data_IF_504414434767
#
_entry.id   IF_504414434767
#
_cell.length_a   1.000
_cell.length_b   1.000
_cell.length_c   1.000
_cell.angle_alpha   90.00
_cell.angle_beta   90.00
_cell.angle_gamma   90.00
#
_symmetry.space_group_name_H-M   'P 1'
#
loop_
_entity.id
_entity.type
_entity.pdbx_description
1 polymer ?
#
# COMPACT_ATOMS: atom_id res chain seq x y z
N UNK A 1 20.97 -13.44 31.24
CA UNK A 1 21.97 -12.72 31.22
C UNK A 1 21.44 -11.16 30.35
N UNK A 2 20.86 -11.32 29.40
CA UNK A 2 20.34 -9.88 28.89
C UNK A 2 21.38 -9.45 28.06
N UNK A 3 22.68 -9.93 28.22
CA UNK A 3 24.49 -8.80 27.56
C UNK A 3 25.35 -10.52 27.92
N UNK A 4 26.38 -10.71 26.79
CA UNK A 4 27.44 -11.38 26.75
C UNK A 4 28.60 -10.60 27.16
N UNK A 5 28.88 -10.70 28.27
CA UNK A 5 30.57 -9.48 28.83
C UNK A 5 31.47 -9.91 28.29
N UNK A 6 31.57 -11.84 28.06
CA UNK A 6 32.92 -12.52 27.33
C UNK A 6 32.78 -12.05 26.00
N UNK A 7 31.49 -12.27 25.34
CA UNK A 7 31.72 -11.84 23.99
C UNK A 7 31.82 -10.51 23.56
N UNK A 8 31.51 -9.56 24.00
CA UNK A 8 32.41 -8.18 23.80
C UNK A 8 33.58 -7.90 24.14
N UNK A 9 34.09 -8.39 25.10
CA UNK A 9 35.63 -7.84 25.40
C UNK A 9 36.36 -9.08 24.34
N UNK A 10 36.13 -10.07 23.83
CA UNK A 10 37.00 -10.98 22.85
C UNK A 10 36.59 -9.98 21.38
N UNK A 11 35.41 -9.36 21.22
CA UNK A 11 35.32 -8.86 19.94
C UNK A 11 36.08 -7.58 19.69
N UNK A 12 35.89 -6.76 21.34
CA UNK A 12 37.26 -5.85 21.60
C UNK A 12 38.25 -5.64 21.05
N UNK A 13 38.73 -7.21 21.62
CA UNK A 13 40.44 -7.58 21.19
C UNK A 13 40.84 -7.88 19.83
N UNK A 14 39.43 -8.60 19.25
CA UNK A 14 39.91 -8.85 17.90
C UNK A 14 39.81 -7.29 16.90
N UNK A 15 38.90 -6.51 17.40
CA UNK A 15 39.07 -5.66 16.90
C UNK A 15 40.09 -4.48 16.63
N UNK A 16 40.82 -4.38 17.82
CA UNK A 16 41.71 -3.61 18.08
C UNK A 16 43.42 -4.97 17.48
N UNK A 17 43.30 -5.70 17.72
CA UNK A 17 44.18 -6.84 16.68
C UNK A 17 44.44 -6.49 15.48
N UNK A 18 42.99 -6.84 15.28
CA UNK A 18 43.34 -7.93 13.47
C UNK A 18 42.24 -6.40 12.56
N UNK A 19 42.68 -5.27 13.18
CA UNK A 19 40.74 -4.15 12.35
C UNK A 19 40.00 -4.85 12.14
N UNK A 20 39.36 -5.86 12.27
CA UNK A 20 37.93 -6.67 12.51
C UNK A 20 36.83 -6.34 12.87
N UNK A 21 36.14 -6.10 12.64
CA UNK A 21 34.74 -5.62 12.81
C UNK A 21 33.91 -6.37 13.01
N UNK A 22 33.95 -7.24 12.34
CA UNK A 22 33.30 -8.43 11.70
C UNK A 22 32.20 -8.89 13.06
N UNK A 23 33.08 -8.94 13.81
CA UNK A 23 32.58 -10.17 14.90
C UNK A 23 31.52 -9.39 15.81
N UNK A 24 30.26 -9.89 15.51
CA UNK A 24 29.31 -9.38 16.54
C UNK A 24 29.35 -10.23 18.03
N UNK A 25 29.07 -9.15 18.81
CA UNK A 25 28.57 -9.81 20.59
C UNK A 25 27.12 -9.56 21.33
N UNK A 26 26.06 -9.26 20.42
CA UNK A 26 25.09 -9.31 20.15
C UNK A 26 24.26 -10.43 21.02
N UNK A 27 23.44 -10.40 22.13
CA UNK A 27 22.68 -11.61 22.61
C UNK A 27 21.34 -11.64 21.44
N UNK A 28 20.56 -13.20 21.63
CA UNK A 28 19.23 -13.08 21.15
C UNK A 28 18.54 -11.66 21.52
N UNK A 29 18.22 -11.86 23.16
CA UNK A 29 17.54 -10.51 23.67
C UNK A 29 17.78 -9.34 22.79
N UNK A 30 19.10 -9.07 23.10
CA UNK A 30 19.33 -7.52 21.93
C UNK A 30 19.23 -7.42 20.25
N UNK A 31 19.20 -8.72 20.02
CA UNK A 31 18.72 -9.03 19.11
C UNK A 31 17.33 -8.95 18.79
N UNK A 32 16.90 -9.34 19.47
CA UNK A 32 14.62 -9.52 19.65
C UNK A 32 14.47 -7.80 19.93
N UNK A 33 15.44 -6.92 20.87
CA UNK A 33 14.79 -5.71 20.95
C UNK A 33 15.40 -4.62 19.94
N UNK A 34 16.00 -5.28 18.80
CA UNK A 34 17.00 -4.91 17.66
C UNK A 34 15.91 -4.86 16.59
N UNK A 35 15.03 -5.70 16.46
CA UNK A 35 13.91 -6.03 15.58
C UNK A 35 12.68 -5.86 15.59
N UNK A 36 11.95 -5.77 17.18
CA UNK A 36 11.00 -4.65 17.91
C UNK A 36 11.05 -3.47 17.26
N UNK A 37 12.05 -3.05 18.16
CA UNK A 37 12.29 -1.54 17.71
C UNK A 37 12.87 -0.55 16.52
N UNK A 38 13.19 -1.78 15.77
CA UNK A 38 13.92 -1.40 14.28
C UNK A 38 14.71 -0.37 14.27
N UNK A 39 15.39 0.24 15.08
CA UNK A 39 16.20 0.91 15.28
C UNK A 39 17.80 0.20 14.23
N UNK A 40 17.84 0.77 12.79
CA UNK A 40 18.75 0.13 12.39
C UNK A 40 20.25 1.45 12.37
N UNK A 41 20.10 2.10 13.58
CA UNK A 41 21.38 3.31 13.03
C UNK A 41 22.55 2.58 13.77
N UNK A 42 23.86 2.84 13.20
CA UNK A 42 24.52 2.08 13.60
C UNK A 42 25.50 3.20 15.03
N UNK A 43 24.68 3.57 16.14
CA UNK A 43 25.35 4.47 16.79
C UNK A 43 25.80 4.22 18.07
N UNK A 44 26.48 4.76 18.92
CA UNK A 44 26.79 4.12 20.59
C UNK A 44 25.81 4.27 21.51
N UNK A 45 24.85 5.37 20.93
CA UNK A 45 23.85 5.56 21.90
C UNK A 45 23.00 4.82 21.96
N UNK A 46 22.40 3.89 20.60
CA UNK A 46 21.44 3.16 20.03
C UNK A 46 22.32 1.75 21.24
N UNK A 47 23.44 1.40 20.65
CA UNK A 47 23.85 0.11 21.74
C UNK A 47 23.85 0.63 22.88
N UNK A 48 24.14 1.24 23.72
CA UNK A 48 23.72 1.29 25.11
C UNK A 48 22.40 0.99 25.52
N UNK A 49 21.37 2.25 24.93
CA UNK A 49 19.96 1.71 24.98
C UNK A 49 19.20 0.01 24.74
N UNK A 50 19.87 -0.50 23.74
CA UNK A 50 19.49 -1.86 23.33
C UNK A 50 19.87 -2.83 24.33
N UNK A 51 21.52 -2.26 25.05
CA UNK A 51 21.84 -2.54 26.60
C UNK A 51 21.04 -3.09 27.28
N UNK A 52 21.09 -1.68 27.84
CA UNK A 52 19.87 -1.77 29.03
C UNK A 52 18.39 -2.00 29.16
N UNK A 53 17.60 -1.61 27.73
CA UNK A 53 16.42 -2.55 27.35
C UNK A 53 16.26 -4.20 27.41
N UNK A 54 17.83 -4.39 26.63
CA UNK A 54 17.82 -6.02 27.41
C UNK A 54 18.11 -6.46 28.82
N UNK A 55 18.61 -5.68 29.58
CA UNK A 55 18.57 -6.09 30.99
C UNK A 55 17.43 -5.73 31.77
N UNK A 56 16.72 -4.97 31.11
CA UNK A 56 15.35 -4.48 32.21
C UNK A 56 14.61 -5.55 31.58
N UNK A 57 14.65 -5.75 30.33
CA UNK A 57 13.22 -6.96 29.75
C UNK A 57 13.34 -8.57 30.68
N UNK A 58 15.00 -9.07 30.51
CA UNK A 58 15.04 -9.74 31.27
C UNK A 58 14.44 -9.82 32.81
N UNK A 59 14.71 -9.06 33.26
CA UNK A 59 14.12 -8.84 35.05
C UNK A 59 13.18 -8.67 35.24
N UNK A 60 12.47 -8.16 34.16
CA UNK A 60 10.78 -7.91 33.89
C UNK A 60 9.75 -9.24 33.67
N UNK A 61 10.86 -10.24 33.01
CA UNK A 61 9.92 -11.74 33.22
C UNK A 61 10.08 -12.34 34.46
N UNK A 62 11.83 -12.58 34.67
CA UNK A 62 12.13 -12.98 36.47
C UNK A 62 11.23 -12.43 37.23
N UNK A 63 11.23 -10.95 37.49
CA UNK A 63 9.99 -10.45 38.51
C UNK A 63 8.43 -11.13 37.87
N UNK A 64 7.93 -11.31 36.99
CA UNK A 64 6.93 -12.05 37.24
C UNK A 64 6.71 -13.52 37.09
N UNK A 65 7.96 -14.10 37.48
CA UNK A 65 7.96 -15.54 37.73
C UNK A 65 7.40 -16.26 35.97
N UNK A 66 8.04 -15.76 35.34
CA UNK A 66 8.09 -15.93 34.15
C UNK A 66 9.79 -16.73 33.74
N UNK A 67 9.77 -17.83 32.75
CA UNK A 67 10.60 -18.30 32.25
C UNK A 67 11.21 -17.03 31.59
N UNK A 68 12.20 -16.35 31.39
CA UNK A 68 12.04 -15.20 30.94
C UNK A 68 13.41 -15.80 29.30
N UNK A 69 14.33 -16.70 29.33
CA UNK A 69 14.74 -17.27 28.32
C UNK A 69 13.91 -17.90 27.25
N UNK A 70 12.91 -18.69 28.13
CA UNK A 70 11.91 -19.30 27.37
C UNK A 70 10.83 -18.16 26.32
N UNK A 71 10.48 -17.60 27.22
CA UNK A 71 9.13 -16.23 26.59
C UNK A 71 10.63 -15.57 25.47
N UNK A 72 11.39 -14.82 25.71
CA UNK A 72 12.40 -14.06 24.57
C UNK A 72 12.75 -15.22 23.60
N UNK A 73 13.25 -16.53 23.53
CA UNK A 73 13.06 -17.17 22.20
C UNK A 73 12.29 -17.22 21.36
N UNK A 74 11.00 -17.58 21.78
CA UNK A 74 9.84 -18.04 21.72
C UNK A 74 9.21 -16.28 20.75
N UNK A 75 9.37 -15.08 21.42
CA UNK A 75 9.46 -13.87 20.81
C UNK A 75 10.30 -13.79 20.07
N UNK A 76 11.71 -13.57 19.70
CA UNK A 76 12.54 -13.79 18.74
C UNK A 76 12.52 -14.28 17.52
N UNK A 77 11.97 -16.25 17.51
CA UNK A 77 11.67 -16.86 16.45
C UNK A 77 10.56 -16.64 15.99
N UNK A 78 9.75 -15.59 16.23
CA UNK A 78 8.01 -15.01 15.95
C UNK A 78 8.58 -13.73 15.05
N UNK A 79 9.39 -13.27 15.50
CA UNK A 79 9.81 -11.29 14.94
C UNK A 79 10.97 -11.88 14.08
N UNK A 80 11.74 -12.84 13.79
CA UNK A 80 13.30 -12.88 12.90
C UNK A 80 12.90 -12.63 11.40
N UNK A 81 13.87 -12.08 10.58
CA UNK A 81 13.29 -12.63 9.33
C UNK A 81 13.96 -13.32 8.61
N UNK A 82 13.62 -14.90 8.46
CA UNK A 82 14.02 -15.49 7.77
C UNK A 82 14.68 -15.41 6.41
N UNK A 83 13.66 -14.98 5.43
CA UNK A 83 13.95 -14.62 4.32
C UNK A 83 12.52 -13.70 3.90
N UNK A 84 12.86 -13.39 2.09
CA UNK A 84 11.72 -12.90 1.36
C UNK A 84 10.35 -13.45 1.84
N UNK A 85 9.81 -11.95 2.40
CA UNK A 85 7.91 -12.55 2.84
C UNK A 85 7.96 -13.11 4.02
N UNK A 86 8.87 -14.22 5.41
CA UNK A 86 8.74 -14.57 5.84
C UNK A 86 8.61 -13.51 7.39
N UNK A 87 8.31 -13.34 8.29
CA UNK A 87 7.97 -13.15 9.42
C UNK A 87 7.74 -14.16 10.33
N UNK A 88 8.87 -14.80 11.36
CA UNK A 88 8.93 -15.51 12.43
C UNK A 88 9.19 -17.10 11.44
N UNK A 89 9.55 -17.93 12.31
CA UNK A 89 10.21 -19.36 12.13
C UNK A 89 8.97 -20.24 11.19
N UNK A 90 7.87 -20.30 11.76
CA UNK A 90 6.85 -21.19 11.37
C UNK A 90 6.56 -20.43 9.99
N UNK A 91 6.41 -19.22 9.43
CA UNK A 91 5.76 -18.83 8.07
C UNK A 91 7.01 -19.46 7.62
N UNK A 92 8.38 -19.50 7.59
CA UNK A 92 9.28 -19.62 6.96
C UNK A 92 9.91 -21.02 6.62
N UNK A 93 9.43 -22.16 7.44
CA UNK A 93 8.97 -23.63 7.49
C UNK A 93 8.22 -24.09 6.66
N UNK A 94 6.86 -22.54 6.22
CA UNK A 94 5.69 -23.24 5.30
C UNK A 94 6.11 -22.35 4.18
N UNK A 95 7.40 -21.67 4.02
CA UNK A 95 7.22 -20.86 2.35
C UNK A 95 8.48 -21.54 2.15
N UNK A 96 9.30 -22.22 2.55
CA UNK A 96 10.43 -23.27 1.94
C UNK A 96 10.21 -24.68 2.12
N UNK A 97 9.32 -25.21 3.35
CA UNK A 97 9.62 -26.51 3.12
C UNK A 97 7.87 -27.24 2.68
N UNK A 98 6.91 -26.04 2.63
CA UNK A 98 5.47 -26.25 2.79
C UNK A 98 5.29 -27.11 3.86
N UNK A 99 5.92 -26.98 5.42
CA UNK A 99 5.50 -28.04 6.46
C UNK A 99 5.06 -26.87 7.97
N UNK A 100 4.53 -27.61 8.81
CA UNK A 100 4.68 -26.71 9.78
C UNK A 100 6.13 -27.48 10.35
N UNK A 101 6.55 -26.45 11.18
CA UNK A 101 7.77 -26.53 12.00
C UNK A 101 7.59 -27.45 13.03
N UNK A 102 6.82 -27.87 13.61
CA UNK A 102 6.86 -29.00 14.39
C UNK A 102 7.68 -30.43 13.52
N UNK A 103 7.08 -30.48 12.10
CA UNK A 103 7.42 -31.60 11.12
C UNK A 103 8.42 -31.46 10.53
N UNK A 104 9.48 -30.21 10.77
CA UNK A 104 10.36 -30.23 10.27
C UNK A 104 11.30 -31.13 10.81
N UNK A 105 12.35 -31.81 9.95
CA UNK A 105 13.58 -32.86 10.50
C UNK A 105 14.56 -32.05 10.76
N UNK A 106 15.66 -32.71 11.22
CA UNK A 106 17.20 -32.11 11.89
C UNK A 106 17.94 -31.32 11.08
N UNK A 107 17.51 -31.78 9.65
CA UNK A 107 18.33 -30.87 8.57
C UNK A 107 17.60 -29.83 7.95
N UNK A 108 16.56 -29.67 7.90
CA UNK A 108 15.48 -28.77 7.68
C UNK A 108 15.61 -27.93 8.61
N UNK A 109 15.41 -28.34 10.28
CA UNK A 109 16.06 -27.16 11.07
C UNK A 109 17.09 -26.23 11.14
N UNK A 110 18.08 -26.91 10.57
CA UNK A 110 19.92 -26.74 10.79
C UNK A 110 19.92 -25.29 9.29
N UNK A 111 19.37 -25.87 8.57
CA UNK A 111 19.05 -24.72 7.37
C UNK A 111 18.12 -23.93 7.71
N UNK A 112 16.98 -23.92 8.43
CA UNK A 112 16.05 -22.59 8.49
C UNK A 112 16.67 -21.62 9.37
N UNK A 113 17.45 -22.15 10.15
CA UNK A 113 18.29 -21.51 11.42
C UNK A 113 19.44 -21.19 11.02
N UNK A 114 20.09 -21.13 9.48
CA UNK A 114 21.16 -20.67 9.07
C UNK A 114 21.17 -19.62 8.20
N UNK A 115 19.86 -19.16 8.18
CA UNK A 115 19.30 -17.89 7.45
C UNK A 115 19.39 -16.99 8.42
N UNK A 116 18.92 -17.00 9.49
CA UNK A 116 18.86 -16.06 10.52
C UNK A 116 20.43 -15.25 10.39
N UNK A 117 21.46 -15.47 9.93
CA UNK A 117 22.60 -14.86 10.48
C UNK A 117 22.47 -13.96 8.73
N UNK A 118 22.04 -14.23 7.72
CA UNK A 118 21.95 -13.07 6.57
C UNK A 118 20.62 -13.93 5.22
N UNK A 119 19.89 -13.50 6.07
CA UNK A 119 18.59 -13.75 5.39
C UNK A 119 18.80 -13.96 3.46
N UNK A 120 19.28 -13.00 2.96
CA UNK A 120 19.57 -12.76 1.97
C UNK A 120 20.59 -13.60 0.87
N UNK A 121 22.17 -13.40 1.71
CA UNK A 121 22.94 -14.55 0.97
C UNK A 121 22.53 -16.36 1.32
N UNK A 122 21.62 -16.58 1.94
CA UNK A 122 21.53 -18.16 2.63
C UNK A 122 20.17 -18.02 2.59
N UNK A 123 19.27 -17.63 2.07
CA UNK A 123 17.87 -17.84 1.54
C UNK A 123 18.02 -19.76 0.63
N UNK A 124 17.89 -20.77 1.08
CA UNK A 124 17.91 -21.90 0.71
C UNK A 124 16.89 -22.42 -0.87
N UNK A 125 16.05 -20.99 -1.12
CA UNK A 125 15.91 -21.44 -2.52
C UNK A 125 16.56 -20.73 -3.87
N UNK A 126 17.29 -19.72 -3.50
CA UNK A 126 18.04 -18.66 -4.18
C UNK A 126 19.47 -19.01 -4.11
N UNK A 127 19.73 -19.28 -3.06
CA UNK A 127 21.26 -20.01 -2.37
C UNK A 127 21.30 -21.05 -2.23
N UNK A 128 20.83 -22.33 -2.68
CA UNK A 128 21.00 -23.36 -1.65
C UNK A 128 22.02 -23.93 -1.45
N UNK A 129 23.44 -23.79 -1.94
CA UNK A 129 24.33 -24.22 -1.66
C UNK A 129 25.52 -23.43 -0.80
N UNK A 130 25.22 -22.20 -0.52
CA UNK A 130 25.80 -21.16 0.55
C UNK A 130 25.31 -21.28 2.10
N UNK A 131 23.53 -21.54 1.87
CA UNK A 131 22.79 -22.38 3.17
C UNK A 131 23.23 -23.63 3.79
N UNK A 132 23.72 -24.60 2.07
CA UNK A 132 23.96 -26.07 2.91
C UNK A 132 25.57 -25.84 3.70
N UNK A 133 26.08 -25.32 3.50
CA UNK A 133 27.65 -24.77 4.12
C UNK A 133 27.35 -24.28 5.17
N UNK A 134 26.37 -23.68 5.45
CA UNK A 134 26.15 -22.88 6.47
C UNK A 134 25.39 -23.54 7.58
N UNK A 135 24.27 -24.12 7.03
CA UNK A 135 23.60 -25.63 7.62
C UNK A 135 24.38 -26.65 8.21
N UNK A 136 25.81 -27.23 7.74
CA UNK A 136 26.75 -27.90 7.80
C UNK A 136 27.59 -27.75 9.07
N UNK A 137 27.48 -26.44 8.88
CA UNK A 137 28.49 -25.80 10.30
C UNK A 137 27.37 -25.44 11.44
N UNK A 138 26.10 -25.51 11.16
CA UNK A 138 25.04 -25.37 12.71
C UNK A 138 25.04 -27.02 12.91
N UNK A 139 24.83 -27.81 11.76
CA UNK A 139 24.76 -29.34 12.68
C UNK A 139 26.45 -29.65 13.71
N UNK A 140 27.15 -29.10 13.15
CA UNK A 140 28.43 -29.60 13.70
C UNK A 140 28.81 -28.57 15.55
N UNK A 141 28.32 -27.45 14.86
CA UNK A 141 28.19 -26.47 16.53
C UNK A 141 27.07 -27.38 17.43
N UNK A 142 26.40 -27.55 17.07
CA UNK A 142 24.87 -28.27 17.53
C UNK A 142 25.43 -30.19 18.11
N UNK A 143 26.59 -30.78 17.44
CA UNK A 143 27.06 -32.04 17.53
C UNK A 143 28.21 -31.36 18.64
N UNK A 144 28.92 -30.50 18.89
CA UNK A 144 30.05 -30.27 19.87
C UNK A 144 29.48 -29.70 21.07
N UNK A 145 28.41 -29.29 20.90
CA UNK A 145 27.76 -28.64 22.29
C UNK A 145 26.72 -29.60 22.72
N UNK A 146 26.54 -30.93 22.17
CA UNK A 146 25.99 -32.10 22.44
C UNK A 146 24.70 -31.89 22.11
N UNK A 147 24.04 -31.13 21.34
CA UNK A 147 22.89 -31.11 21.30
C UNK A 147 21.87 -32.17 20.12
N UNK A 148 22.92 -32.41 19.55
CA UNK A 148 22.75 -33.70 18.76
C UNK A 148 23.73 -34.61 18.97
N UNK A 149 23.49 -36.34 18.61
CA UNK A 149 24.67 -37.69 18.57
C UNK A 149 25.33 -37.23 17.41
N UNK A 150 26.26 -37.98 17.57
CA UNK A 150 27.00 -38.36 16.43
C UNK A 150 26.65 -39.02 15.28
N UNK A 151 25.17 -39.79 15.33
CA UNK A 151 24.37 -40.40 14.34
C UNK A 151 23.43 -39.51 13.86
N UNK A 152 23.07 -39.00 14.69
CA UNK A 152 22.35 -38.04 14.04
C UNK A 152 22.58 -36.57 12.90
N UNK A 153 24.14 -36.43 13.66
CA UNK A 153 25.11 -35.30 13.32
C UNK A 153 25.27 -35.94 11.36
N UNK A 154 25.88 -37.50 11.31
CA UNK A 154 26.19 -38.42 9.90
C UNK A 154 25.11 -38.14 9.21
N UNK A 155 23.98 -38.96 9.77
CA UNK A 155 22.68 -38.97 8.99
C UNK A 155 22.11 -37.43 8.17
N UNK A 156 22.15 -36.48 9.00
CA UNK A 156 21.79 -34.60 8.91
C UNK A 156 22.85 -34.39 7.75
N UNK A 157 24.03 -34.68 7.64
CA UNK A 157 24.61 -33.70 6.90
C UNK A 157 25.01 -34.57 5.37
N UNK A 158 24.60 -35.16 5.06
CA UNK A 158 24.20 -36.51 3.92
C UNK A 158 23.19 -36.41 3.53
N UNK A 159 21.96 -36.02 4.08
CA UNK A 159 20.66 -35.65 3.87
C UNK A 159 20.80 -34.47 2.78
N UNK A 160 19.85 -34.13 1.51
CA UNK A 160 19.69 -33.11 1.40
C UNK A 160 18.04 -32.63 1.46
N UNK A 161 18.16 -31.03 1.63
CA UNK A 161 16.76 -30.53 1.79
C UNK A 161 15.69 -30.08 0.51
N UNK A 162 14.67 -30.64 0.65
CA UNK A 162 13.81 -30.32 -0.46
C UNK A 162 12.73 -29.40 -0.12
N UNK A 163 12.73 -28.57 -1.19
CA UNK A 163 12.14 -27.32 -1.27
C UNK A 163 10.83 -27.29 -2.38
N UNK A 164 9.93 -26.39 -1.55
CA UNK A 164 8.36 -26.26 -2.12
C UNK A 164 8.86 -25.78 -3.46
N UNK A 165 9.90 -25.19 -3.82
CA UNK A 165 10.64 -25.27 -5.37
C UNK A 165 11.20 -26.03 -6.27
N UNK A 166 11.25 -27.23 -5.94
CA UNK A 166 12.36 -28.20 -6.23
C UNK A 166 11.20 -29.58 -6.96
N UNK A 167 11.77 -30.07 -8.19
CA UNK A 167 10.86 -30.60 -9.32
C UNK A 167 10.56 -32.07 -8.40
N UNK A 168 10.96 -32.72 -6.97
CA UNK A 168 10.65 -33.47 -6.15
C UNK A 168 10.27 -33.51 -5.05
N UNK A 169 9.34 -32.05 -5.15
CA UNK A 169 8.54 -32.03 -3.92
C UNK A 169 7.37 -32.70 -4.14
N UNK A 170 7.04 -33.34 -2.94
CA UNK A 170 5.86 -34.39 -2.47
C UNK A 170 5.14 -33.84 -1.45
N UNK A 171 4.98 -32.35 -1.18
CA UNK A 171 4.41 -31.80 -0.37
C UNK A 171 3.22 -32.33 0.28
N UNK A 172 3.18 -32.56 2.04
CA UNK A 172 2.24 -33.09 2.58
C UNK A 172 0.84 -31.59 2.85
N UNK A 173 1.57 -30.37 3.15
CA UNK A 173 0.59 -29.12 3.82
C UNK A 173 0.31 -28.57 2.60
N UNK A 174 0.34 -28.32 1.11
CA UNK A 174 -0.38 -27.89 -0.01
C UNK A 174 -1.72 -28.80 -0.47
N UNK A 175 -0.97 -30.43 -0.54
CA UNK A 175 -1.78 -31.29 -0.42
C UNK A 175 -3.44 -31.06 0.73
N UNK A 176 -2.92 -31.25 1.99
CA UNK A 176 -3.62 -30.70 3.29
C UNK A 176 -4.64 -29.57 3.16
N UNK A 177 -3.38 -27.98 2.49
CA UNK A 177 -4.09 -27.27 2.24
C UNK A 177 -5.25 -27.55 1.00
N UNK A 178 -4.79 -28.01 0.15
CA UNK A 178 -5.65 -28.17 -1.23
C UNK A 178 -6.82 -28.76 -0.78
N UNK A 179 -7.15 -30.00 0.02
CA UNK A 179 -7.67 -30.51 0.74
C UNK A 179 -8.92 -29.88 1.73
N UNK A 180 -8.34 -29.57 2.74
CA UNK A 180 -8.40 -28.14 3.72
C UNK A 180 -8.86 -27.00 3.09
N UNK A 181 -8.55 -26.43 2.36
CA UNK A 181 -8.10 -25.26 1.67
C UNK A 181 -9.03 -25.05 0.37
N UNK A 182 -9.79 -26.27 -0.04
CA UNK A 182 -11.08 -26.05 -0.73
C UNK A 182 -12.08 -25.12 -0.02
N UNK A 183 -11.62 -24.16 1.18
CA UNK A 183 -11.44 -22.90 2.13
C UNK A 183 -10.56 -22.11 1.14
N UNK A 184 -10.31 -21.83 -0.14
CA UNK A 184 -9.40 -20.78 -0.80
C UNK A 184 -8.77 -20.25 0.01
N UNK A 185 -7.38 -19.84 0.00
CA UNK A 185 -6.37 -18.74 0.18
C UNK A 185 -6.90 -18.05 -0.76
N UNK A 186 -8.38 -17.06 -0.67
CA UNK A 186 -8.70 -15.91 -1.03
C UNK A 186 -7.28 -15.07 -1.72
N UNK A 187 -7.07 -14.95 -2.50
CA UNK A 187 -6.53 -14.06 -2.85
C UNK A 187 -7.40 -12.80 -2.51
N UNK A 188 -6.89 -12.24 -1.51
CA UNK A 188 -7.30 -10.60 -1.24
C UNK A 188 -8.05 -9.79 -2.24
N UNK A 189 -9.41 -9.70 -2.21
CA UNK A 189 -9.84 -8.91 -3.11
C UNK A 189 -9.25 -7.18 -3.03
N UNK A 190 -9.30 -6.36 -4.34
CA UNK A 190 -8.95 -5.47 -4.50
C UNK A 190 -9.32 -4.28 -3.09
N UNK A 191 -10.18 -4.85 -2.72
CA UNK A 191 -10.93 -3.60 -1.79
C UNK A 191 -9.61 -3.79 -0.21
N UNK A 192 -10.02 -5.70 -0.01
CA UNK A 192 -8.94 -5.25 1.17
C UNK A 192 -7.50 -4.68 1.26
N UNK A 193 -7.06 -5.19 -0.41
CA UNK A 193 -5.45 -4.37 -0.56
C UNK A 193 -5.62 -3.02 -0.71
N UNK A 194 -6.38 -2.27 -0.61
CA UNK A 194 -6.54 -1.05 -0.96
C UNK A 194 -7.08 -0.43 0.76
N UNK A 195 -7.34 -0.94 1.83
CA UNK A 195 -7.46 -1.08 3.22
C UNK A 195 -6.53 -0.88 3.77
N UNK A 196 -5.49 -2.08 3.20
CA UNK A 196 -3.68 -2.38 4.03
C UNK A 196 -3.16 -1.14 3.06
N UNK A 197 -3.36 -0.99 1.91
CA UNK A 197 -2.22 0.81 1.56
C UNK A 197 -2.75 1.33 2.13
N UNK A 198 -4.38 2.15 2.03
CA UNK A 198 -4.22 3.62 3.16
C UNK A 198 -3.92 3.25 4.37
N UNK A 199 -4.41 1.82 5.62
CA UNK A 199 -3.87 1.76 6.65
C UNK A 199 -2.04 1.59 7.19
N UNK A 200 -1.31 1.91 5.77
CA UNK A 200 -0.19 1.73 5.85
C UNK A 200 0.33 2.40 5.83
N UNK A 201 -0.05 3.86 4.95
CA UNK A 201 0.35 5.19 4.71
C UNK A 201 -0.35 6.27 5.87
N UNK A 202 -1.50 6.03 6.46
CA UNK A 202 -2.16 6.63 7.69
C UNK A 202 -1.48 6.57 9.15
N UNK A 203 -0.46 5.24 9.52
CA UNK A 203 0.02 4.66 10.11
C UNK A 203 1.42 5.68 9.95
N UNK A 204 2.31 5.55 8.70
CA UNK A 204 3.19 5.64 8.41
C UNK A 204 3.24 7.91 8.83
N UNK A 205 1.94 8.08 8.37
CA UNK A 205 2.14 10.08 8.88
C UNK A 205 1.61 10.13 9.94
N UNK A 206 0.69 8.95 10.76
CA UNK A 206 0.28 9.40 12.35
C UNK A 206 1.76 9.32 12.89
N UNK A 207 2.48 8.31 12.56
CA UNK A 207 3.68 8.05 13.74
C UNK A 207 4.95 8.28 13.15
N UNK A 208 5.06 8.96 12.03
CA UNK A 208 6.25 9.08 11.46
C UNK A 208 7.54 8.25 11.28
N UNK A 209 6.71 7.07 10.90
CA UNK A 209 7.45 5.49 10.46
C UNK A 209 7.54 5.24 9.34
N UNK A 210 8.58 4.63 8.28
CA UNK A 210 8.64 3.69 7.33
C UNK A 210 7.80 2.79 6.95
N UNK A 211 7.55 2.45 5.22
CA UNK A 211 6.55 1.97 5.37
C UNK A 211 7.02 0.21 5.89
N UNK A 212 7.80 -0.10 5.88
CA UNK A 212 8.50 -1.44 6.48
C UNK A 212 8.17 -1.43 8.19
N UNK A 213 8.43 -0.21 8.91
CA UNK A 213 7.36 -0.20 10.07
C UNK A 213 6.16 -0.29 10.76
N UNK A 214 5.93 0.46 9.50
CA UNK A 214 4.46 0.75 9.73
C UNK A 214 3.50 -0.62 9.07
N UNK A 215 4.12 -1.06 8.19
CA UNK A 215 3.45 -2.69 7.52
C UNK A 215 3.95 -3.97 8.84
N UNK A 216 4.90 -3.58 9.24
CA UNK A 216 5.18 -4.79 10.66
C UNK A 216 4.22 -4.61 11.89
N UNK A 217 3.61 -3.20 11.93
CA UNK A 217 2.84 -2.48 12.78
C UNK A 217 1.36 -3.43 12.65
N UNK A 218 0.95 -3.31 11.64
CA UNK A 218 -0.44 -4.04 10.94
C UNK A 218 0.00 -5.36 11.17
N UNK A 219 0.91 -6.34 10.40
CA UNK A 219 0.80 -8.18 10.40
C UNK A 219 0.90 -8.62 11.64
N UNK A 220 1.76 -7.69 12.26
CA UNK A 220 2.33 -8.88 13.99
C UNK A 220 1.61 -7.55 14.98
N UNK A 221 0.78 -6.81 14.73
CA UNK A 221 0.33 -5.96 15.82
C UNK A 221 -1.28 -6.51 16.40
N UNK A 222 -1.55 -7.37 15.31
CA UNK A 222 -3.29 -8.04 15.51
C UNK A 222 -4.14 -6.79 16.18
N UNK A 223 -3.98 -5.82 14.83
CA UNK A 223 -4.85 -4.60 15.22
C UNK A 223 -6.25 -5.35 14.28
N UNK A 224 -7.26 -4.68 14.74
CA UNK A 224 -8.96 -4.72 13.79
C UNK A 224 -8.82 -3.94 13.62
N UNK A 225 -9.01 -3.69 12.18
CA UNK A 225 -9.62 -2.82 11.46
C UNK A 225 -10.78 -2.55 10.92
N UNK A 226 -11.89 -1.65 10.99
CA UNK A 226 -13.40 -1.44 10.41
C UNK A 226 -13.42 -1.10 9.71
N UNK A 227 -13.71 -1.83 8.19
CA UNK A 227 -13.70 -1.40 7.04
C UNK A 227 -15.11 -0.44 6.70
N UNK A 228 -14.53 0.08 5.66
CA UNK A 228 -16.26 1.18 5.48
C UNK A 228 -16.61 0.35 4.13
N UNK A 229 -16.69 -0.49 3.52
CA UNK A 229 -16.77 -1.45 2.29
C UNK A 229 -18.32 -1.50 2.55
N UNK A 230 -19.42 -2.00 1.28
CA UNK A 230 -20.03 -2.23 1.68
C UNK A 230 -20.12 -3.66 0.71
N UNK A 231 -20.52 -4.42 1.38
CA UNK A 231 -20.62 -6.37 0.80
C UNK A 231 -20.77 -6.22 0.18
N UNK A 232 -22.30 -5.57 -0.52
CA UNK A 232 -23.30 -6.45 -1.46
C UNK A 232 -22.81 -5.59 -2.73
N UNK A 233 -22.28 -4.30 -2.33
CA UNK A 233 -22.01 -3.54 -3.73
C UNK A 233 -20.55 -4.06 -4.10
N UNK A 234 -19.69 -4.32 -3.20
CA UNK A 234 -18.03 -5.32 -3.71
C UNK A 234 -18.86 -6.51 -4.41
N UNK A 235 -19.11 -7.33 -3.96
CA UNK A 235 -19.39 -8.59 -4.38
C UNK A 235 -20.39 -8.14 -6.08
N UNK A 236 -21.51 -7.20 -5.87
CA UNK A 236 -21.77 -7.03 -7.27
C UNK A 236 -20.52 -6.77 -8.17
N UNK A 237 -19.47 -5.87 -7.59
CA UNK A 237 -18.61 -5.48 -8.68
C UNK A 237 -17.75 -6.57 -9.04
N UNK A 238 -17.34 -7.62 -8.02
CA UNK A 238 -16.37 -8.42 -8.27
C UNK A 238 -16.78 -9.67 -9.14
N UNK A 239 -18.33 -10.23 -8.91
CA UNK A 239 -18.89 -10.67 -10.30
C UNK A 239 -18.95 -10.20 -11.91
N UNK A 240 -19.39 -9.12 -11.48
CA UNK A 240 -19.10 -8.11 -12.96
C UNK A 240 -17.80 -8.47 -13.47
N UNK A 241 -16.93 -7.91 -12.75
CA UNK A 241 -15.34 -7.89 -13.33
C UNK A 241 -15.05 -9.15 -13.57
N UNK A 242 -14.59 -10.20 -12.56
CA UNK A 242 -14.61 -11.49 -12.78
C UNK A 242 -15.24 -12.29 -13.58
N UNK A 243 -16.33 -12.49 -14.06
CA UNK A 243 -17.37 -13.01 -15.14
C UNK A 243 -16.97 -12.45 -16.26
N UNK A 244 -16.59 -11.04 -16.55
CA UNK A 244 -16.06 -9.90 -17.66
C UNK A 244 -17.96 -9.79 -18.76
N UNK A 245 -18.98 -10.28 -17.95
CA UNK A 245 -20.04 -10.20 -18.57
C UNK A 245 -20.82 -8.92 -19.16
N UNK A 246 -20.44 -7.69 -18.44
CA UNK A 246 -20.64 -6.71 -19.79
C UNK A 246 -19.30 -6.45 -20.21
N UNK A 247 -18.27 -6.70 -20.51
CA UNK A 247 -17.24 -6.05 -21.40
C UNK A 247 -17.54 -6.16 -22.54
N UNK A 248 -17.50 -5.10 -23.71
CA UNK A 248 -17.57 -5.32 -24.75
C UNK A 248 -15.84 -6.27 -25.45
N UNK A 249 -15.06 -6.34 -25.08
CA UNK A 249 -13.65 -7.19 -25.32
C UNK A 249 -13.72 -7.63 -23.78
N UNK A 250 -14.25 -9.10 -23.90
CA UNK A 250 -13.85 -10.16 -23.00
C UNK A 250 -12.46 -10.45 -22.75
N UNK A 251 -12.22 -10.30 -23.41
CA UNK A 251 -10.69 -10.73 -23.61
C UNK A 251 -9.10 -10.03 -23.06
N UNK A 252 -9.15 -8.63 -23.45
CA UNK A 252 -8.32 -8.22 -23.00
C UNK A 252 -8.71 -6.75 -22.47
N UNK A 253 -9.54 -6.16 -22.96
CA UNK A 253 -9.94 -5.11 -21.88
C UNK A 253 -9.65 -4.87 -20.87
N UNK A 254 -8.95 -4.12 -20.41
CA UNK A 254 -9.08 -3.73 -18.32
C UNK A 254 -10.03 -2.70 -17.83
N UNK A 255 -10.21 -2.20 -16.92
CA UNK A 255 -11.15 -1.37 -16.35
C UNK A 255 -10.75 -1.31 -14.83
N UNK A 256 -11.40 -0.56 -14.42
CA UNK A 256 -11.18 -0.18 -12.85
C UNK A 256 -12.37 0.79 -12.66
N UNK A 257 -12.91 0.38 -11.11
CA UNK A 257 -14.16 0.96 -11.06
C UNK A 257 -14.02 1.52 -9.35
N UNK A 258 -14.22 2.51 -9.09
CA UNK A 258 -14.97 3.28 -7.84
C UNK A 258 -16.01 3.56 -7.13
N UNK A 259 -16.79 3.22 -6.01
CA UNK A 259 -18.06 3.39 -5.81
C UNK A 259 -17.91 4.46 -4.07
N UNK A 260 -18.24 5.70 -4.27
CA UNK A 260 -18.26 6.39 -2.86
C UNK A 260 -19.69 6.86 -2.67
N UNK A 261 -19.22 7.17 -1.39
CA UNK A 261 -21.05 7.85 -0.71
C UNK A 261 -20.20 9.17 -0.92
N UNK A 262 -21.51 10.52 -0.70
CA UNK A 262 -21.23 11.59 -0.31
C UNK A 262 -19.94 12.17 0.35
N UNK A 263 -19.75 11.23 1.34
CA UNK A 263 -19.40 11.72 2.62
C UNK A 263 -17.57 11.65 2.63
N UNK A 264 -17.09 10.50 1.00
CA UNK A 264 -15.93 10.36 1.27
C UNK A 264 -15.92 8.85 1.38
N UNK A 265 -16.47 8.10 1.80
CA UNK A 265 -17.09 6.55 2.31
C UNK A 265 -16.52 6.22 0.79
N UNK A 266 -15.44 4.78 0.36
CA UNK A 266 -15.31 4.46 -0.17
C UNK A 266 -16.29 2.38 -0.16
N UNK A 267 -17.14 2.91 -0.73
CA UNK A 267 -18.18 1.40 -0.05
C UNK A 267 -17.57 0.26 -1.58
N UNK A 268 -16.89 0.67 -2.49
CA UNK A 268 -16.80 -0.68 -3.51
C UNK A 268 -15.39 -0.14 -4.31
N UNK A 269 -14.39 -0.67 -4.54
CA UNK A 269 -13.47 -0.70 -5.48
C UNK A 269 -13.03 -2.36 -6.09
N UNK A 270 -12.85 -2.25 -7.51
CA UNK A 270 -12.25 -2.92 -8.32
C UNK A 270 -10.67 -2.59 -8.98
N UNK A 271 -9.93 -3.08 -9.09
CA UNK A 271 -8.73 -2.55 -9.78
C UNK A 271 -8.53 -2.85 -11.30
N UNK A 272 -9.10 -4.47 -11.58
CA UNK A 272 -8.89 -4.95 -12.66
C UNK A 272 -9.95 -5.88 -13.26
N UNK A 273 -10.31 -6.24 -14.45
CA UNK A 273 -10.93 -7.20 -15.10
C UNK A 273 -10.66 -8.81 -15.17
N UNK A 274 -11.33 -9.78 -14.51
CA UNK A 274 -11.00 -11.19 -14.76
C UNK A 274 -10.35 -11.58 -13.21
N UNK A 275 -10.33 -12.52 -13.14
CA UNK A 275 -9.59 -13.12 -11.55
C UNK A 275 -8.54 -12.44 -11.32
N UNK A 276 -8.19 -11.93 -10.07
CA UNK A 276 -7.05 -11.31 -9.33
C UNK A 276 -6.14 -12.46 -9.07
N UNK A 277 -4.86 -12.67 -9.28
CA UNK A 277 -3.97 -13.92 -9.42
C UNK A 277 -3.14 -13.29 -8.44
N UNK A 278 -3.24 -12.25 -7.72
CA UNK A 278 -2.33 -12.13 -7.15
C UNK A 278 -2.44 -10.91 -6.09
N UNK A 279 -1.58 -11.48 -4.54
CA UNK A 279 -2.26 -10.15 -3.66
C UNK A 279 -1.40 -8.94 -3.72
N UNK A 280 -1.63 -7.77 -3.67
CA UNK A 280 -1.40 -6.82 -3.81
C UNK A 280 -1.17 -6.00 -5.76
N UNK A 281 -1.56 -6.96 -6.43
CA UNK A 281 -1.69 -6.50 -7.66
C UNK A 281 -2.25 -5.15 -7.84
N UNK A 282 -1.52 -4.98 -9.04
CA UNK A 282 -1.84 -3.40 -9.50
C UNK A 282 -3.41 -2.91 -9.36
N UNK A 283 -3.89 -1.99 -8.65
CA UNK A 283 -5.14 -1.60 -8.86
C UNK A 283 -5.59 -0.29 -9.32
N UNK A 284 -5.81 -0.64 -10.66
CA UNK A 284 -5.83 0.62 -11.81
C UNK A 284 -6.68 1.49 -11.48
N UNK A 285 -7.88 1.30 -10.16
CA UNK A 285 -8.90 2.31 -9.80
C UNK A 285 -7.53 3.23 -8.62
N UNK A 286 -6.46 2.93 -8.13
CA UNK A 286 -5.63 4.30 -7.37
C UNK A 286 -4.19 4.12 -7.89
N UNK A 287 -3.78 3.57 -8.78
CA UNK A 287 -2.68 3.17 -9.68
C UNK A 287 -2.09 3.79 -10.37
N UNK A 288 -3.22 3.65 -11.42
CA UNK A 288 -2.82 3.89 -12.93
C UNK A 288 -3.78 4.59 -13.44
N UNK A 289 -3.72 6.42 -13.31
CA UNK A 289 -3.89 7.44 -13.56
C UNK A 289 -4.35 6.95 -15.24
N UNK A 290 -5.17 7.58 -15.92
CA UNK A 290 -5.68 8.06 -16.92
C UNK A 290 -6.37 9.64 -17.85
N UNK A 291 -5.77 10.06 -18.96
CA UNK A 291 -6.39 11.32 -19.57
C UNK A 291 -8.15 11.26 -18.91
N UNK A 292 -8.63 12.04 -18.47
CA UNK A 292 -10.11 12.15 -18.38
C UNK A 292 -10.72 12.69 -19.18
N UNK A 293 -10.07 12.96 -20.47
CA UNK A 293 -10.99 13.81 -21.38
C UNK A 293 -12.00 14.94 -20.68
N UNK A 294 -13.18 14.61 -21.13
CA UNK A 294 -13.91 15.72 -21.67
C UNK A 294 -14.74 15.74 -20.07
N UNK A 295 -14.84 14.83 -19.76
CA UNK A 295 -15.22 14.27 -17.72
C UNK A 295 -14.61 15.46 -16.83
N UNK A 296 -13.43 16.01 -17.19
CA UNK A 296 -12.70 17.35 -16.07
C UNK A 296 -13.45 18.24 -16.26
N UNK A 297 -14.07 18.68 -17.52
CA UNK A 297 -14.68 20.14 -17.84
C UNK A 297 -15.30 20.91 -16.39
N UNK A 298 -16.58 19.74 -16.12
CA UNK A 298 -17.37 20.53 -15.11
C UNK A 298 -16.62 21.23 -13.81
N UNK A 299 -15.63 20.12 -13.46
CA UNK A 299 -14.45 20.31 -12.18
C UNK A 299 -13.74 21.42 -12.14
N UNK A 300 -12.69 21.71 -13.64
CA UNK A 300 -12.14 22.61 -14.11
C UNK A 300 -12.68 23.60 -14.57
N UNK A 301 -13.57 24.09 -15.17
CA UNK A 301 -14.01 24.98 -15.81
C UNK A 301 -15.41 25.78 -15.73
N UNK A 302 -16.44 24.73 -15.41
CA UNK A 302 -17.91 25.41 -15.24
C UNK A 302 -18.15 25.52 -14.09
N UNK A 303 -17.76 24.65 -12.66
CA UNK A 303 -18.54 24.21 -11.64
C UNK A 303 -17.60 25.89 -10.86
N UNK A 304 -16.00 26.03 -11.23
CA UNK A 304 -15.64 26.97 -10.47
C UNK A 304 -15.70 28.28 -11.16
N UNK A 305 -15.72 29.01 -12.43
CA UNK A 305 -16.80 30.09 -13.08
C UNK A 305 -17.92 29.96 -12.34
N UNK A 306 -18.78 29.61 -11.94
CA UNK A 306 -20.29 29.44 -11.65
C UNK A 306 -20.10 29.86 -10.07
N UNK A 307 -19.28 29.29 -9.50
CA UNK A 307 -19.49 29.38 -7.81
C UNK A 307 -18.21 31.06 -8.00
N UNK A 308 -17.52 31.49 -8.40
CA UNK A 308 -17.31 32.70 -8.67
C UNK A 308 -17.99 34.17 -8.85
N UNK A 309 -19.34 33.42 -9.62
CA UNK A 309 -20.25 34.16 -9.81
C UNK A 309 -19.96 34.78 -11.37
N UNK A 310 -19.28 34.24 -12.12
CA UNK A 310 -18.86 35.13 -13.59
C UNK A 310 -19.40 33.90 -14.40
N UNK A 311 -20.53 33.32 -14.34
CA UNK A 311 -21.74 32.51 -15.19
C UNK A 311 -22.63 31.75 -14.25
N UNK A 312 -23.71 32.06 -15.12
CA UNK A 312 -24.84 30.75 -15.07
C UNK A 312 -25.08 29.71 -15.93
N UNK A 313 -26.01 28.53 -15.47
CA UNK A 313 -26.95 27.96 -16.40
C UNK A 313 -26.82 28.44 -17.78
N UNK A 314 -27.46 29.48 -17.48
CA UNK A 314 -28.22 30.35 -18.88
C UNK A 314 -27.40 31.36 -19.51
N UNK A 315 -25.97 31.50 -19.37
CA UNK A 315 -25.43 32.37 -19.93
C UNK A 315 -24.56 32.11 -21.00
N UNK A 316 -24.83 33.06 -22.03
CA UNK A 316 -24.33 33.08 -23.41
C UNK A 316 -22.73 33.34 -23.60
N UNK A 317 -22.51 31.93 -23.88
CA UNK A 317 -21.08 32.05 -24.12
C UNK A 317 -20.72 31.98 -25.92
N UNK A 318 -19.71 32.67 -25.93
CA UNK A 318 -19.36 32.48 -27.44
C UNK A 318 -18.62 31.28 -27.99
N UNK A 319 -19.22 30.26 -28.82
CA UNK A 319 -18.97 28.57 -29.49
C UNK A 319 -18.01 29.20 -30.86
N UNK A 320 -16.62 29.47 -30.25
CA UNK A 320 -15.72 29.58 -31.39
C UNK A 320 -13.95 29.47 -31.20
N UNK A 321 -13.33 28.87 -32.00
CA UNK A 321 -12.07 28.45 -31.33
C UNK A 321 -11.28 29.83 -30.78
N UNK A 322 -10.37 29.78 -29.75
CA UNK A 322 -9.83 30.87 -28.67
C UNK A 322 -8.96 31.58 -29.22
N UNK A 323 -7.79 30.38 -29.62
CA UNK A 323 -6.19 30.68 -29.82
C UNK A 323 -5.78 30.07 -31.11
N UNK A 324 -4.81 30.32 -31.70
CA UNK A 324 -4.01 29.83 -32.79
C UNK A 324 -2.50 28.82 -31.81
N UNK A 325 -2.98 27.59 -32.20
CA UNK A 325 -1.80 26.63 -31.61
C UNK A 325 -1.26 25.90 -32.60
N UNK A 326 0.31 26.00 -32.74
CA UNK A 326 0.91 25.87 -34.03
C UNK A 326 0.10 26.04 -35.10
N UNK A 327 0.35 26.61 -35.45
CA UNK A 327 -0.75 27.69 -37.15
C UNK A 327 -1.75 27.04 -37.21
N UNK A 328 -2.44 26.45 -36.10
CA UNK A 328 -4.00 25.96 -36.71
C UNK A 328 -5.36 26.25 -35.16
N UNK A 329 -5.85 26.87 -35.65
CA UNK A 329 -7.29 27.05 -34.46
C UNK A 329 -7.33 26.11 -33.35
N UNK A 330 -7.85 26.33 -31.98
CA UNK A 330 -7.40 25.82 -31.12
C UNK A 330 -8.91 26.71 -30.02
N UNK A 331 -9.58 25.49 -29.52
CA UNK A 331 -9.76 24.17 -29.75
C UNK A 331 -10.67 23.49 -30.66
N UNK A 332 -10.49 21.90 -30.86
CA UNK A 332 -11.79 21.92 -32.41
C UNK A 332 -12.51 21.23 -31.59
N UNK A 333 -13.95 20.77 -31.57
CA UNK A 333 -14.70 20.52 -31.09
C UNK A 333 -14.51 18.69 -31.81
N UNK A 334 -15.25 17.93 -31.08
CA UNK A 334 -15.29 16.29 -31.21
C UNK A 334 -15.94 16.07 -32.70
N UNK A 335 -16.33 16.90 -33.14
CA UNK A 335 -17.56 16.58 -34.62
C UNK A 335 -16.54 17.16 -35.78
N UNK A 336 -15.22 18.05 -35.17
CA UNK A 336 -14.31 18.24 -35.93
C UNK A 336 -13.83 19.82 -36.42
N UNK A 337 -15.44 20.69 -35.90
CA UNK A 337 -15.52 22.02 -36.06
C UNK A 337 -14.74 22.71 -35.01
N UNK A 338 -14.50 24.70 -35.46
CA UNK A 338 -14.00 25.06 -34.39
C UNK A 338 -15.31 25.73 -33.81
N UNK A 339 -16.25 25.43 -33.51
CA UNK A 339 -17.38 26.26 -33.01
C UNK A 339 -18.31 26.50 -34.22
N UNK A 340 -19.55 27.40 -33.79
CA UNK A 340 -20.86 27.79 -34.40
C UNK A 340 -21.01 29.11 -34.95
N UNK A 341 -19.12 29.79 -34.36
CA UNK A 341 -19.41 31.51 -34.25
C UNK A 341 -20.15 32.35 -34.01
N UNK A 342 -21.52 31.47 -33.35
CA UNK A 342 -22.41 31.73 -32.02
C UNK A 342 -22.32 31.93 -30.89
N UNK A 343 -23.27 32.70 -30.13
CA UNK A 343 -23.60 32.19 -28.55
C UNK A 343 -24.14 30.52 -28.49
N UNK A 344 -23.75 30.30 -27.64
CA UNK A 344 -24.69 29.24 -27.00
C UNK A 344 -24.67 29.25 -24.90
N UNK A 345 -25.45 28.59 -24.72
CA UNK A 345 -25.97 28.50 -23.06
C UNK A 345 -25.12 28.00 -22.92
N UNK A 346 -24.09 28.27 -21.31
CA UNK A 346 -23.58 27.05 -20.82
C UNK A 346 -24.02 25.38 -20.63
N UNK A 347 -25.57 25.69 -20.14
CA UNK A 347 -26.19 24.46 -20.04
C UNK A 347 -26.04 23.24 -21.52
N UNK A 348 -26.48 24.15 -22.25
CA UNK A 348 -26.20 23.21 -23.74
C UNK A 348 -24.73 22.95 -24.31
N UNK A 349 -23.93 23.93 -23.83
CA UNK A 349 -21.95 23.45 -23.93
C UNK A 349 -21.93 22.34 -23.48
N UNK A 350 -22.08 22.47 -21.90
CA UNK A 350 -21.84 21.29 -21.15
C UNK A 350 -22.31 20.08 -21.68
N UNK A 351 -23.67 19.86 -22.23
CA UNK A 351 -24.85 18.66 -22.38
C UNK A 351 -23.89 18.13 -23.93
N UNK A 352 -23.41 19.07 -24.86
CA UNK A 352 -22.73 18.86 -25.91
C UNK A 352 -21.59 18.71 -26.34
N UNK A 353 -20.95 18.93 -24.84
CA UNK A 353 -19.18 18.49 -24.28
C UNK A 353 -18.39 19.31 -25.31
N UNK A 354 -19.06 20.54 -25.60
CA UNK A 354 -18.22 21.81 -26.56
C UNK A 354 -16.61 21.92 -25.77
N UNK A 355 -15.80 21.65 -26.44
CA UNK A 355 -14.16 22.53 -26.18
C UNK A 355 -14.16 23.21 -26.01
N UNK A 356 -15.09 24.53 -27.19
CA UNK A 356 -14.34 26.19 -27.49
C UNK A 356 -15.19 26.37 -25.97
N UNK A 357 -16.26 26.39 -25.35
CA UNK A 357 -16.61 27.33 -24.07
C UNK A 357 -15.87 26.98 -22.96
N UNK A 358 -15.16 25.54 -22.59
CA UNK A 358 -13.78 25.37 -21.02
C UNK A 358 -13.15 26.05 -21.36
N UNK A 359 -13.01 26.16 -22.72
CA UNK A 359 -11.70 26.68 -22.99
C UNK A 359 -11.45 27.95 -22.91
N UNK A 360 -12.74 29.23 -22.88
CA UNK A 360 -12.73 30.56 -23.29
C UNK A 360 -13.28 30.88 -21.80
N UNK A 361 -14.08 29.89 -21.03
CA UNK A 361 -14.42 30.08 -19.65
C UNK A 361 -12.68 30.29 -18.79
N UNK A 362 -11.92 29.23 -18.52
CA UNK A 362 -10.65 29.39 -18.38
C UNK A 362 -9.70 30.20 -18.74
N UNK A 363 -9.62 31.10 -19.89
CA UNK A 363 -9.05 32.02 -20.73
C UNK A 363 -9.45 33.58 -20.16
N UNK A 364 -10.78 33.62 -19.99
CA UNK A 364 -11.29 34.63 -20.24
C UNK A 364 -11.76 35.27 -18.48
N UNK A 365 -12.17 34.06 -17.88
CA UNK A 365 -12.80 34.30 -16.56
C UNK A 365 -12.31 33.65 -15.26
N UNK A 366 -12.06 32.63 -15.50
CA UNK A 366 -11.61 32.29 -14.19
C UNK A 366 -9.99 31.76 -13.68
N UNK A 367 -9.16 31.63 -15.04
CA UNK A 367 -7.58 31.65 -15.28
C UNK A 367 -7.37 30.46 -14.98
N UNK A 368 -6.24 30.10 -15.60
CA UNK A 368 -5.41 28.45 -16.22
C UNK A 368 -4.75 28.38 -14.10
N UNK A 369 -3.89 29.19 -14.12
CA UNK A 369 -3.31 28.76 -12.63
C UNK A 369 -4.62 28.14 -11.42
N UNK A 370 -5.68 28.81 -11.12
CA UNK A 370 -6.87 29.11 -10.75
C UNK A 370 -7.54 27.94 -11.08
N UNK A 371 -8.01 27.23 -12.15
CA UNK A 371 -8.54 25.81 -12.52
C UNK A 371 -7.39 24.60 -12.17
N UNK A 372 -5.93 24.90 -12.26
CA UNK A 372 -4.97 23.97 -12.10
C UNK A 372 -5.17 24.04 -10.24
N UNK A 373 -5.47 24.94 -9.14
CA UNK A 373 -5.06 24.66 -8.34
C UNK A 373 -6.48 23.92 -7.54
N UNK A 374 -7.86 24.70 -8.39
CA UNK A 374 -8.90 23.58 -8.05
C UNK A 374 -8.52 22.58 -7.92
N UNK A 375 -8.19 22.26 -8.91
CA UNK A 375 -7.77 20.20 -9.35
C UNK A 375 -7.23 19.94 -8.16
N UNK A 376 -6.11 20.62 -7.93
CA UNK A 376 -4.71 19.82 -7.18
C UNK A 376 -5.01 20.38 -5.97
N UNK A 377 -5.14 21.10 -5.38
CA UNK A 377 -5.24 22.00 -3.88
C UNK A 377 -6.39 21.69 -3.03
N UNK A 378 -7.35 21.21 -3.66
CA UNK A 378 -9.17 21.46 -3.71
C UNK A 378 -9.48 20.73 -3.61
N UNK A 379 -9.31 20.03 -4.79
CA UNK A 379 -9.92 18.34 -5.10
C UNK A 379 -9.15 17.33 -4.96
N UNK A 380 -7.74 17.80 -4.64
CA UNK A 380 -6.74 17.08 -4.04
C UNK A 380 -5.96 16.14 -5.39
N UNK A 381 -5.78 16.22 -6.49
CA UNK A 381 -6.21 15.09 -7.43
C UNK A 381 -3.96 14.80 -7.92
N UNK A 382 -3.73 14.64 -7.00
CA UNK A 382 -2.14 14.23 -7.10
C UNK A 382 -1.07 14.31 -7.98
N UNK A 383 -1.72 13.76 -9.31
CA UNK A 383 -0.96 13.05 -10.26
C UNK A 383 -0.99 14.21 -11.31
N UNK A 384 -1.59 15.50 -11.39
CA UNK A 384 -1.36 16.54 -11.89
C UNK A 384 0.26 17.04 -11.66
N UNK A 385 1.25 17.45 -12.76
CA UNK A 385 1.81 17.99 -13.22
C UNK A 385 2.15 19.43 -13.38
N UNK A 386 3.25 20.47 -12.94
CA UNK A 386 3.81 21.20 -13.59
C UNK A 386 5.39 21.31 -13.83
N UNK A 387 5.68 20.11 -14.03
CA UNK A 387 7.13 19.79 -14.96
C UNK A 387 7.46 19.78 -16.13
N UNK A 388 7.74 20.23 -16.74
CA UNK A 388 7.70 20.21 -18.48
C UNK A 388 9.18 19.05 -18.39
N UNK A 389 8.27 18.11 -19.75
CA UNK A 389 7.15 18.64 -20.74
C UNK A 389 6.21 18.38 -20.64
N UNK A 390 5.67 17.82 -19.18
CA UNK A 390 4.80 17.02 -18.69
C UNK A 390 3.46 17.94 -17.88
N UNK A 391 4.17 19.79 -18.28
CA UNK A 391 3.18 20.75 -17.11
C UNK A 391 2.04 20.32 -17.95
N UNK A 392 0.63 20.23 -16.58
CA UNK A 392 -0.69 20.19 -16.75
C UNK A 392 -1.43 21.40 -16.42
N UNK A 393 -0.96 22.42 -16.27
CA UNK A 393 -1.39 23.72 -15.81
C UNK A 393 -1.64 24.92 -17.35
N UNK A 394 -2.02 24.12 -18.53
CA UNK A 394 -2.02 24.69 -19.38
C UNK A 394 -3.37 24.85 -19.49
N UNK A 395 -3.79 25.70 -20.30
CA UNK A 395 -5.74 25.78 -20.95
C UNK A 395 -6.12 24.77 -21.73
N UNK A 396 -4.87 24.20 -22.92
CA UNK A 396 -4.73 23.38 -23.52
C UNK A 396 -5.10 21.80 -22.92
N UNK A 397 -4.64 21.40 -21.69
CA UNK A 397 -4.80 20.49 -20.84
C UNK A 397 -6.46 20.15 -19.95
N UNK A 398 -6.01 21.28 -19.28
CA UNK A 398 -7.28 22.03 -18.19
C UNK A 398 -8.69 22.21 -19.03
N UNK A 399 -8.64 22.53 -20.06
CA UNK A 399 -10.31 22.49 -20.91
C UNK A 399 -10.41 21.33 -21.10
N UNK A 400 -9.99 20.29 -21.80
CA UNK A 400 -10.28 19.51 -22.58
C UNK A 400 -9.91 17.87 -21.68
N UNK A 401 -8.80 17.88 -20.42
CA UNK A 401 -8.65 16.87 -19.99
C UNK A 401 -7.59 16.18 -20.20
N UNK A 402 -6.62 16.34 -21.31
CA UNK A 402 -5.41 15.98 -21.72
C UNK A 402 -4.67 15.68 -21.02
N UNK A 403 -4.27 16.03 -19.77
CA UNK A 403 -3.31 15.56 -19.39
C UNK A 403 -2.45 14.53 -19.48
N UNK A 404 -0.88 14.81 -18.73
CA UNK A 404 0.14 13.98 -19.14
C UNK A 404 -0.36 12.47 -18.91
N UNK A 405 0.23 12.37 -17.57
CA UNK A 405 -0.69 10.92 -16.53
C UNK A 405 -1.85 10.96 -16.50
N UNK A 406 -3.02 12.00 -16.10
CA UNK A 406 -4.06 11.75 -16.38
C UNK A 406 -4.33 11.83 -14.88
N UNK A 407 -6.26 11.01 -14.12
CA UNK A 407 -6.10 10.89 -12.86
C UNK A 407 -6.55 9.61 -12.55
N UNK A 408 -6.83 9.29 -11.19
CA UNK A 408 -7.05 7.90 -11.18
C UNK A 408 -8.67 8.13 -11.00
N UNK A 409 -8.91 7.04 -10.82
CA UNK A 409 -10.65 6.70 -10.84
C UNK A 409 -11.16 7.01 -9.40
N UNK A 410 -10.46 6.80 -8.36
CA UNK A 410 -10.26 7.45 -7.20
C UNK A 410 -10.84 8.56 -7.14
N UNK A 411 -9.20 9.00 -7.62
CA UNK A 411 -9.05 10.68 -7.31
C UNK A 411 -10.54 11.64 -7.99
N UNK A 412 -10.60 10.83 -9.19
CA UNK A 412 -11.95 11.53 -10.07
C UNK A 412 -13.41 11.44 -9.39
N UNK A 413 -13.64 10.43 -8.98
CA UNK A 413 -14.85 9.86 -8.22
C UNK A 413 -15.24 10.83 -6.48
N UNK A 414 -14.10 11.23 -6.54
CA UNK A 414 -13.84 11.56 -4.90
C UNK A 414 -14.14 13.31 -5.37
N UNK A 415 -13.51 13.67 -6.38
CA UNK A 415 -13.78 15.02 -7.07
C UNK A 415 -15.52 15.48 -7.35
N UNK A 416 -16.36 14.35 -8.24
CA UNK A 416 -17.17 14.21 -8.57
C UNK A 416 -18.63 14.43 -7.56
N UNK A 417 -17.88 13.94 -6.18
CA UNK A 417 -18.67 13.75 -5.29
C UNK A 417 -19.03 15.16 -4.71
N UNK A 418 -18.13 16.21 -4.70
CA UNK A 418 -18.39 17.42 -4.19
C UNK A 418 -19.23 18.07 -5.34
N UNK A 419 -19.68 17.73 -6.54
CA UNK A 419 -20.96 17.98 -7.19
C UNK A 419 -22.18 17.78 -6.33
N UNK A 420 -21.80 16.83 -6.09
CA UNK A 420 -23.32 15.75 -5.86
C UNK A 420 -23.83 16.35 -4.23
N UNK A 421 -22.90 17.05 -3.86
CA UNK A 421 -23.47 17.23 -1.86
C UNK A 421 -23.10 18.36 -1.60
N UNK A 422 -23.78 19.64 -2.52
CA UNK A 422 -23.19 20.68 -2.19
C UNK A 422 -21.82 21.93 -1.93
N UNK A 423 -20.77 20.54 -2.71
CA UNK A 423 -19.65 21.59 -2.88
C UNK A 423 -18.34 20.92 -1.51
N UNK A 424 -18.93 20.28 -0.98
CA UNK A 424 -17.76 19.67 0.23
C UNK A 424 -16.99 18.88 -0.61
N UNK A 425 -15.89 18.82 -0.04
CA UNK A 425 -14.09 17.81 -0.40
C UNK A 425 -14.42 16.89 0.52
N UNK A 426 -14.46 15.61 0.60
CA UNK A 426 -13.86 14.44 1.78
C UNK A 426 -13.29 13.75 0.65
N UNK A 427 -11.86 13.55 1.92
CA UNK A 427 -10.70 12.96 1.42
C UNK A 427 -11.36 11.34 1.52
N UNK A 428 -11.21 10.25 0.25
CA UNK A 428 -11.56 9.30 0.14
C UNK A 428 -11.37 8.37 1.60
N UNK A 429 -11.94 7.77 2.06
CA UNK A 429 -11.49 6.21 3.48
C UNK A 429 -12.25 5.08 3.21
N UNK A 430 -11.12 4.07 3.02
CA UNK A 430 -11.78 2.71 3.29
C UNK A 430 -12.04 2.05 4.71
N UNK A 431 -11.59 2.67 5.87
CA UNK A 431 -12.04 2.35 6.77
C UNK A 431 -12.42 3.50 8.02
N UNK A 432 -13.07 3.32 9.04
CA UNK A 432 -13.54 3.87 10.03
C UNK A 432 -12.70 4.39 11.25
N UNK A 433 -12.35 2.73 11.60
CA UNK A 433 -11.40 2.87 12.52
C UNK A 433 -10.70 1.74 12.96
N UNK A 434 -9.58 2.22 13.39
CA UNK A 434 -8.44 0.46 13.48
C UNK A 434 -8.11 0.89 15.62
N UNK A 435 -8.17 -0.63 15.74
CA UNK A 435 -7.82 -0.47 17.77
C UNK A 435 -6.70 -2.08 17.33
N UNK A 436 -6.24 -1.37 18.82
CA UNK A 436 -5.37 -2.80 19.29
C UNK A 436 -6.16 -4.10 19.10
N UNK A 437 -5.45 -5.43 19.32
CA UNK A 437 -6.20 -6.37 19.45
C UNK A 437 -7.16 -6.86 20.20
N UNK A 438 -7.24 -6.41 21.48
CA UNK A 438 -8.94 -6.33 22.43
C UNK A 438 -9.45 -5.63 21.87
N UNK A 439 -9.62 -4.77 21.00
CA UNK A 439 -10.56 -3.68 20.70
C UNK A 439 -11.18 -2.61 21.86
N UNK A 440 -9.73 -2.52 22.96
CA UNK A 440 -10.01 -1.24 23.94
C UNK A 440 -9.18 -0.07 23.43
N UNK A 441 -8.03 0.12 22.74
CA UNK A 441 -7.38 1.13 22.36
C UNK A 441 -7.92 1.73 21.04
N UNK A 442 -7.86 2.68 20.94
CA UNK A 442 -8.58 3.49 19.41
C UNK A 442 -6.63 3.58 18.75
N UNK A 443 -6.25 3.36 17.76
CA UNK A 443 -5.26 3.73 17.29
C UNK A 443 -5.33 4.59 16.41
N UNK A 444 -6.18 4.19 15.43
CA UNK A 444 -6.72 5.01 14.69
C UNK A 444 -7.96 5.28 14.36
N UNK A 445 -8.53 6.84 13.89
CA UNK A 445 -10.33 7.32 13.86
C UNK A 445 -10.10 8.04 12.80
N UNK A 446 -11.05 7.42 11.82
CA UNK A 446 -10.96 8.30 10.69
C UNK A 446 -12.30 8.52 10.86
N UNK A 447 -13.29 8.68 11.54
CA UNK A 447 -14.79 9.52 12.06
C UNK A 447 -14.78 10.88 12.13
N UNK A 448 -13.82 11.29 12.81
CA UNK A 448 -13.91 12.68 13.20
C UNK A 448 -13.27 13.67 11.56
N UNK A 449 -12.78 12.85 11.18
CA UNK A 449 -11.69 13.95 9.68
C UNK A 449 -13.08 14.00 8.94
N UNK A 450 -14.32 13.65 9.06
CA UNK A 450 -15.10 13.19 7.74
C UNK A 450 -16.53 14.88 8.29
N UNK A 451 -16.13 15.39 9.92
CA UNK A 451 -17.67 15.96 10.09
C UNK A 451 -17.06 17.49 9.64
N UNK A 452 -16.06 17.31 9.19
CA UNK A 452 -15.81 19.32 8.48
C UNK A 452 -15.41 19.13 7.11
N UNK A 453 -16.27 18.19 6.34
CA UNK A 453 -16.25 18.57 4.83
C UNK A 453 -16.05 19.94 4.77
N UNK A 454 -14.65 20.26 3.56
CA UNK A 454 -14.11 21.41 3.31
C UNK A 454 -15.11 21.78 2.48
N UNK A 455 -16.07 22.97 2.44
CA UNK A 455 -16.22 23.62 1.07
C UNK A 455 -15.81 24.34 0.29
N UNK A 456 -16.05 23.59 -0.95
CA UNK A 456 -15.37 24.11 -1.94
C UNK A 456 -16.05 25.03 -3.15
N UNK A 457 -17.28 24.88 -3.15
CA UNK A 457 -18.38 25.63 -3.74
C UNK A 457 -19.28 25.51 -3.03
N UNK A 458 -19.91 26.86 -3.23
CA UNK A 458 -21.16 27.29 -2.95
C UNK A 458 -22.17 26.72 -4.20
N UNK A 459 -22.36 26.07 -4.79
CA UNK A 459 -23.91 26.00 -6.15
C UNK A 459 -25.09 26.40 -5.53
N UNK A 460 -24.80 27.63 -5.74
CA UNK A 460 -26.66 28.39 -5.42
C UNK A 460 -27.64 27.29 -5.78
N UNK A 461 -28.37 26.69 -4.84
CA UNK A 461 -29.45 26.40 -5.60
C UNK A 461 -30.64 27.44 -5.74
N UNK A 462 -31.09 26.99 -7.18
CA UNK A 462 -31.73 27.76 -7.71
C UNK A 462 -33.10 27.76 -6.72
N UNK A 463 -33.36 29.06 -5.75
CA UNK A 463 -35.02 29.04 -5.65
C UNK A 463 -34.61 28.44 -3.92
N UNK A 464 -33.63 29.16 -2.97
CA UNK A 464 -34.47 29.57 -1.42
C UNK A 464 -33.96 30.66 -1.08
N UNK A 465 -34.07 31.74 -1.39
CA UNK A 465 -33.34 32.85 -0.98
C UNK A 465 -35.13 33.06 0.25
N UNK A 466 -34.64 32.40 1.25
CA UNK A 466 -35.28 33.10 2.26
C UNK A 466 -34.90 32.55 3.85
N UNK A 467 -33.91 33.37 4.36
CA UNK A 467 -33.39 33.49 5.92
C UNK A 467 -31.95 33.03 5.68
#
# INVERSE_FOLDING_TARGET
NGIDIKGIARAGVIALTSRDFSQGASTITQQLIKNITEKNETTYVRKYHEILTALNLEKYYDEQELKPKEVILEAYLNTIYPGPGCYGVQTAAENYYGKELKDLNLTEIAALASTTKNPYALDPIYHKEDNKVRRDYCLKCMLEQGYISESQYNESIKKDIVLVTDDNYQGSLIQKKEEDEKEETKVQGYYVDFVINQVINDIMDQYSLSKIEASNKIYGGGLQIYTAVDLGIQEILEDVYENRTSFIDRQYAQSAMTIMDYTGRVVGIIGGAGVKEGARSLNRATDSPRPPGSSIKPLSAYAPTMDEGGITWSSMILDKWCKDVNGKHWPKNYNGDYGSGGYVSVQNALARSLNTVPARLIMNNYGEAESFKMLTEKLKISTLSTKAPYADNCVERLAIGAFSYGVTSLDLTAAYCTLGNGGKYYKPYAYYKITNYSGTETVLDNTDLNEDGKYLFRLAAFGTDNE
#
